data_IF_934891404610
#
_entry.id   IF_934891404610
#
_cell.length_a   1.000
_cell.length_b   1.000
_cell.length_c   1.000
_cell.angle_alpha   90.00
_cell.angle_beta   90.00
_cell.angle_gamma   90.00
#
_symmetry.space_group_name_H-M   'P 1'
#
loop_
_entity.id
_entity.type
_entity.pdbx_description
1 polymer ?
#
# COMPACT_ATOMS: atom_id res chain seq x y z
N UNK A 1 -26.14 -14.10 -10.58
CA UNK A 1 -26.13 -13.13 -10.81
C UNK A 1 -24.85 -12.26 -10.99
N UNK A 2 -24.41 -11.40 -12.37
CA UNK A 2 -22.66 -11.25 -12.50
C UNK A 2 -23.43 -9.97 -11.75
N UNK A 3 -22.45 -9.09 -10.65
CA UNK A 3 -22.30 -8.31 -9.35
C UNK A 3 -21.65 -7.20 -10.14
N UNK A 4 -22.11 -6.04 -10.10
CA UNK A 4 -21.87 -4.73 -11.24
C UNK A 4 -21.71 -3.65 -10.04
N UNK A 5 -19.89 -3.50 -10.22
CA UNK A 5 -18.92 -2.58 -9.36
C UNK A 5 -18.51 -0.94 -9.95
N UNK A 6 -19.35 0.14 -9.45
CA UNK A 6 -18.81 1.17 -10.31
C UNK A 6 -17.61 1.74 -8.96
N UNK A 7 -16.05 1.78 -9.15
CA UNK A 7 -15.40 2.29 -8.67
C UNK A 7 -14.77 3.68 -8.89
N UNK A 8 -15.03 4.81 -7.50
CA UNK A 8 -14.95 5.68 -8.23
C UNK A 8 -13.70 6.04 -7.33
N UNK A 9 -12.62 6.96 -8.22
CA UNK A 9 -10.91 7.27 -7.86
C UNK A 9 -11.01 8.87 -8.23
N UNK A 10 -10.24 9.55 -7.63
CA UNK A 10 -9.36 10.61 -7.54
C UNK A 10 -7.78 10.43 -8.01
N UNK A 11 -7.44 9.20 -7.84
CA UNK A 11 -6.08 8.90 -8.12
C UNK A 11 -6.18 8.83 -9.96
N UNK A 12 -5.42 10.06 -10.64
CA UNK A 12 -5.41 9.61 -12.08
C UNK A 12 -4.12 9.29 -12.63
N UNK A 13 -3.17 9.63 -12.02
CA UNK A 13 -1.90 8.97 -12.86
C UNK A 13 -1.52 7.35 -13.06
N UNK A 14 -1.12 7.09 -13.84
CA UNK A 14 -1.03 5.56 -14.32
C UNK A 14 -0.03 5.17 -13.13
N UNK A 15 0.82 5.63 -12.91
CA UNK A 15 2.16 5.30 -12.25
C UNK A 15 1.82 5.59 -10.51
N UNK A 16 0.60 5.65 -10.09
CA UNK A 16 0.36 5.90 -8.65
C UNK A 16 -0.10 4.35 -8.46
N UNK A 17 0.61 3.97 -7.28
CA UNK A 17 -0.19 2.68 -6.96
C UNK A 17 -1.46 2.13 -6.06
N UNK A 18 -2.18 3.34 -6.22
CA UNK A 18 -3.73 3.05 -5.89
C UNK A 18 -4.22 2.90 -7.23
N UNK A 19 -4.04 3.18 -8.32
CA UNK A 19 -4.77 3.53 -9.69
C UNK A 19 -3.98 1.90 -10.04
N UNK A 20 -2.68 1.80 -10.06
CA UNK A 20 -2.19 0.30 -10.70
C UNK A 20 -2.91 -0.52 -10.01
N UNK A 21 -3.17 -0.86 -8.66
CA UNK A 21 -3.88 -1.95 -8.17
C UNK A 21 -5.23 -1.92 -8.49
N UNK A 22 -5.95 -0.29 -8.88
CA UNK A 22 -7.21 -0.74 -9.17
C UNK A 22 -7.63 -0.91 -10.52
N UNK A 23 -6.13 -0.83 -11.29
CA UNK A 23 -6.57 -1.45 -13.19
C UNK A 23 -6.39 -2.82 -12.78
N UNK A 24 -5.23 -3.48 -11.72
CA UNK A 24 -5.37 -4.88 -11.73
C UNK A 24 -6.26 -5.46 -11.14
N UNK A 25 -7.44 -5.03 -10.25
CA UNK A 25 -8.15 -5.48 -9.52
C UNK A 25 -9.67 -5.52 -10.96
N UNK A 26 -9.61 -4.61 -12.11
CA UNK A 26 -10.19 -4.42 -13.25
C UNK A 26 -10.31 -5.57 -14.05
N UNK A 27 -9.29 -5.53 -14.51
CA UNK A 27 -8.65 -6.15 -15.66
C UNK A 27 -8.28 -7.57 -14.96
N UNK A 28 -8.34 -8.10 -14.02
CA UNK A 28 -8.09 -9.46 -13.67
C UNK A 28 -9.00 -10.15 -13.14
N UNK A 29 -10.08 -9.50 -12.73
CA UNK A 29 -11.54 -10.16 -12.21
C UNK A 29 -12.28 -10.67 -13.38
N UNK A 30 -12.66 -11.45 -13.39
CA UNK A 30 -13.24 -12.67 -14.28
C UNK A 30 -14.77 -13.04 -13.88
N UNK A 31 -15.33 -12.47 -12.63
CA UNK A 31 -16.49 -12.74 -11.66
C UNK A 31 -17.02 -11.30 -11.25
N UNK A 32 -17.21 -10.00 -11.61
CA UNK A 32 -17.30 -8.35 -11.35
C UNK A 32 -17.00 -8.05 -12.56
N UNK A 33 -18.15 -7.63 -12.80
CA UNK A 33 -18.32 -6.45 -14.10
C UNK A 33 -18.09 -5.25 -12.94
N UNK A 34 -16.79 -4.70 -13.59
CA UNK A 34 -16.45 -3.18 -13.20
C UNK A 34 -16.92 -2.28 -14.25
N UNK A 35 -16.73 -0.77 -13.64
CA UNK A 35 -17.05 0.36 -14.06
C UNK A 35 -16.08 1.22 -13.27
N UNK A 36 -15.51 2.39 -13.95
CA UNK A 36 -14.41 3.35 -12.99
C UNK A 36 -15.16 4.72 -13.53
N UNK A 37 -15.28 5.73 -12.45
CA UNK A 37 -15.51 6.90 -12.11
C UNK A 37 -14.42 7.27 -11.75
N UNK A 38 -14.06 8.47 -12.70
CA UNK A 38 -12.66 9.22 -11.99
C UNK A 38 -13.39 11.19 -11.84
N UNK A 39 -13.54 10.83 -10.11
CA UNK A 39 -13.54 12.01 -9.61
C UNK A 39 -12.46 13.44 -10.10
N UNK A 40 -12.66 14.00 -11.14
CA UNK A 40 -11.38 15.12 -11.55
C UNK A 40 -11.73 16.30 -10.92
N UNK A 41 -10.78 17.26 -11.17
CA UNK A 41 -11.23 18.55 -11.02
C UNK A 41 -11.01 19.09 -12.93
N UNK A 42 -11.57 20.22 -13.09
CA UNK A 42 -11.00 21.00 -14.54
C UNK A 42 -9.73 20.45 -15.21
N UNK A 43 -8.71 20.97 -14.48
CA UNK A 43 -6.98 20.54 -14.96
C UNK A 43 -6.64 19.23 -14.96
N UNK A 44 -7.67 18.15 -14.60
CA UNK A 44 -7.19 16.71 -14.77
C UNK A 44 -7.83 15.78 -15.39
N UNK A 45 -9.12 16.55 -15.79
CA UNK A 45 -9.55 15.96 -16.81
C UNK A 45 -9.52 15.94 -18.16
N UNK A 46 -8.82 16.30 -18.85
CA UNK A 46 -7.91 15.62 -19.98
C UNK A 46 -6.58 14.35 -19.88
N UNK A 47 -6.08 14.86 -18.74
CA UNK A 47 -5.04 13.53 -18.45
C UNK A 47 -5.45 12.32 -17.95
N UNK A 48 -6.78 12.33 -17.17
CA UNK A 48 -8.05 11.22 -17.18
C UNK A 48 -7.87 10.88 -18.62
N UNK A 49 -8.95 11.46 -19.35
CA UNK A 49 -9.36 10.85 -20.45
C UNK A 49 -8.16 10.52 -21.64
N UNK A 50 -6.72 10.50 -21.58
CA UNK A 50 -5.69 9.77 -22.13
C UNK A 50 -5.82 8.61 -21.69
N UNK A 51 -5.83 8.20 -20.46
CA UNK A 51 -5.94 6.94 -19.51
C UNK A 51 -7.31 5.83 -20.55
N UNK A 52 -8.18 6.48 -21.17
CA UNK A 52 -9.82 6.21 -21.41
C UNK A 52 -9.42 5.15 -22.66
N UNK A 53 -8.06 5.18 -23.47
CA UNK A 53 -7.76 3.57 -24.30
C UNK A 53 -7.49 2.45 -23.37
N UNK A 54 -6.50 2.69 -22.44
CA UNK A 54 -6.47 1.28 -21.75
C UNK A 54 -8.03 0.92 -21.22
N UNK A 55 -8.52 1.58 -20.84
CA UNK A 55 -10.12 1.10 -19.99
C UNK A 55 -11.12 0.33 -21.45
N UNK A 56 -10.96 1.36 -22.31
CA UNK A 56 -11.96 0.60 -23.61
C UNK A 56 -11.18 -0.69 -24.39
N UNK A 57 -9.69 -0.61 -24.40
CA UNK A 57 -9.10 -2.10 -25.02
C UNK A 57 -9.62 -2.65 -23.86
N UNK A 58 -9.65 -3.02 -22.54
CA UNK A 58 -10.08 -4.23 -21.70
C UNK A 58 -11.37 -4.14 -21.34
N UNK A 59 -12.35 -3.83 -22.25
CA UNK A 59 -14.07 -3.47 -21.88
C UNK A 59 -14.58 -3.10 -20.98
N UNK A 60 -13.89 -2.01 -19.75
CA UNK A 60 -14.17 -1.26 -18.62
C UNK A 60 -14.96 -0.12 -19.67
N UNK A 61 -16.13 0.23 -18.95
CA UNK A 61 -16.53 1.68 -19.18
C UNK A 61 -16.16 2.77 -18.26
N UNK A 62 -15.22 3.57 -18.53
CA UNK A 62 -14.54 4.85 -17.94
C UNK A 62 -15.62 6.17 -17.88
N UNK A 63 -15.68 6.84 -16.53
CA UNK A 63 -16.66 8.16 -16.76
C UNK A 63 -15.73 9.27 -16.07
N UNK A 64 -16.32 10.44 -16.56
CA UNK A 64 -15.44 11.41 -15.66
C UNK A 64 -16.12 12.26 -15.07
N UNK A 65 -16.19 12.94 -14.54
CA UNK A 65 -16.73 14.31 -13.56
C UNK A 65 -15.81 14.97 -12.79
N UNK A 66 -16.15 16.45 -12.60
CA UNK A 66 -15.66 17.48 -12.18
C UNK A 66 -16.57 17.46 -10.50
N UNK A 67 -15.66 17.10 -9.49
CA UNK A 67 -16.21 17.43 -8.14
C UNK A 67 -15.55 18.59 -7.88
N UNK A 68 -15.01 19.94 -8.43
CA UNK A 68 -14.66 20.82 -7.88
C UNK A 68 -15.55 21.96 -7.88
N UNK A 69 -16.78 21.74 -8.84
CA UNK A 69 -17.84 22.74 -8.61
C UNK A 69 -18.97 22.64 -8.44
N UNK A 70 -19.65 22.12 -8.03
CA UNK A 70 -20.95 21.74 -7.65
C UNK A 70 -21.65 19.95 -7.20
N UNK A 71 -21.21 19.67 -6.14
CA UNK A 71 -21.39 18.74 -5.33
C UNK A 71 -22.83 17.69 -5.74
N UNK A 72 -23.46 18.50 -5.81
CA UNK A 72 -24.71 17.87 -6.47
C UNK A 72 -24.70 17.39 -7.50
N UNK A 73 -24.58 17.89 -8.59
CA UNK A 73 -24.20 17.86 -10.12
C UNK A 73 -23.27 16.61 -10.10
N UNK A 74 -22.37 17.02 -9.22
CA UNK A 74 -21.13 15.25 -9.13
C UNK A 74 -22.12 14.07 -9.15
N UNK A 75 -23.15 14.34 -7.71
CA UNK A 75 -23.77 13.14 -6.91
C UNK A 75 -24.87 12.89 -8.31
N UNK A 76 -25.21 13.63 -8.81
CA UNK A 76 -26.33 13.11 -9.92
C UNK A 76 -26.15 12.89 -11.01
N UNK A 77 -24.11 13.05 -11.69
CA UNK A 77 -23.57 12.43 -12.98
C UNK A 77 -23.67 10.85 -12.48
N UNK A 78 -22.96 10.33 -10.84
CA UNK A 78 -23.08 9.13 -10.82
C UNK A 78 -23.86 8.39 -10.48
N UNK A 79 -25.24 8.92 -10.16
CA UNK A 79 -26.42 8.52 -9.95
C UNK A 79 -26.74 8.24 -11.53
N UNK A 80 -26.82 8.59 -12.39
CA UNK A 80 -26.99 8.87 -13.77
C UNK A 80 -26.09 7.34 -14.45
N UNK A 81 -25.55 7.01 -14.30
CA UNK A 81 -23.90 6.50 -14.25
C UNK A 81 -24.71 4.71 -13.65
N UNK A 82 -24.90 4.96 -12.07
CA UNK A 82 -25.59 4.13 -11.34
C UNK A 82 -26.50 3.21 -11.67
N UNK A 83 -28.02 3.92 -12.34
CA UNK A 83 -28.87 3.91 -13.06
C UNK A 83 -28.47 3.30 -14.34
N UNK A 84 -28.06 3.75 -15.14
CA UNK A 84 -27.79 2.68 -16.74
C UNK A 84 -26.91 2.08 -17.11
N UNK A 85 -25.84 2.01 -15.52
CA UNK A 85 -25.37 0.43 -15.61
C UNK A 85 -25.55 -0.80 -14.78
N UNK A 86 -26.33 -0.18 -14.49
CA UNK A 86 -27.21 -1.14 -13.77
C UNK A 86 -26.27 -1.13 -12.07
N UNK A 87 -25.74 -0.93 -11.40
CA UNK A 87 -24.45 -1.14 -10.53
C UNK A 87 -25.22 -1.17 -9.25
N UNK A 88 -24.92 -2.04 -8.56
CA UNK A 88 -24.96 -3.42 -7.05
C UNK A 88 -24.39 -2.16 -6.41
N UNK A 89 -23.18 -2.14 -6.39
CA UNK A 89 -22.40 -1.43 -5.63
C UNK A 89 -21.19 -0.47 -5.86
N UNK A 90 -21.28 0.68 -5.30
CA UNK A 90 -20.38 1.86 -5.41
C UNK A 90 -19.22 1.57 -4.41
N UNK A 91 -18.15 1.88 -5.08
CA UNK A 91 -16.93 1.45 -3.96
C UNK A 91 -16.00 2.93 -3.98
N UNK A 92 -15.74 3.57 -3.37
CA UNK A 92 -14.85 4.71 -3.27
C UNK A 92 -13.18 4.59 -2.61
N UNK A 93 -12.45 4.72 -3.67
CA UNK A 93 -11.08 4.93 -3.18
C UNK A 93 -10.38 6.47 -3.43
N UNK A 94 -11.68 7.30 -2.67
CA UNK A 94 -11.40 8.36 -2.38
C UNK A 94 -11.62 9.10 -1.18
N UNK A 95 -10.97 10.48 -1.04
CA UNK A 95 -10.95 11.11 0.49
C UNK A 95 -11.58 12.30 0.74
N UNK A 96 -12.36 12.58 -0.50
CA UNK A 96 -13.17 13.78 0.09
C UNK A 96 -14.46 14.01 -0.44
N UNK A 97 -15.11 12.43 -0.57
CA UNK A 97 -16.32 12.14 -0.81
C UNK A 97 -17.30 12.44 0.01
N UNK A 98 -16.75 13.29 1.57
CA UNK A 98 -17.81 13.43 2.62
C UNK A 98 -19.13 14.37 2.19
N UNK A 99 -19.35 15.03 1.34
CA UNK A 99 -20.45 15.69 0.72
C UNK A 99 -20.84 14.82 0.50
N UNK A 100 -21.19 14.21 -1.10
CA UNK A 100 -22.12 14.40 -2.32
C UNK A 100 -22.07 12.71 -1.47
N UNK A 101 -21.40 12.10 -0.53
CA UNK A 101 -22.23 10.63 -0.29
C UNK A 101 -23.26 10.80 -0.14
N UNK A 102 -23.76 12.04 0.98
CA UNK A 102 -24.69 12.16 1.50
C UNK A 102 -26.10 12.25 0.39
N UNK A 103 -26.24 12.85 -0.45
CA UNK A 103 -26.72 13.20 -1.70
C UNK A 103 -27.02 12.20 -2.14
N UNK A 104 -25.93 11.28 -2.78
CA UNK A 104 -25.92 9.83 -3.77
C UNK A 104 -26.62 8.65 -2.51
N UNK A 105 -26.58 9.04 -1.12
CA UNK A 105 -27.16 8.08 -0.30
C UNK A 105 -28.66 8.22 -1.16
N UNK A 106 -29.49 9.38 -0.69
CA UNK A 106 -30.92 10.17 -0.97
C UNK A 106 -31.06 9.11 -2.48
N UNK A 107 -30.31 9.70 -3.28
CA UNK A 107 -30.62 9.17 -4.71
C UNK A 107 -30.49 7.79 -4.96
N UNK A 108 -29.61 7.18 -4.68
CA UNK A 108 -29.83 5.51 -4.91
C UNK A 108 -29.22 4.96 -3.35
N UNK A 109 -31.03 4.55 -2.69
CA UNK A 109 -30.98 3.75 -1.32
C UNK A 109 -30.87 2.75 -1.57
N UNK A 110 -30.73 1.62 -2.84
CA UNK A 110 -30.87 0.42 -2.75
C UNK A 110 -29.38 0.11 -3.32
N UNK A 111 -28.70 1.13 -2.93
CA UNK A 111 -26.87 0.61 -3.66
C UNK A 111 -26.06 0.47 -2.90
N UNK A 112 -25.02 -0.19 -2.84
CA UNK A 112 -24.57 -0.53 -1.34
C UNK A 112 -23.13 0.50 -1.89
N UNK A 113 -22.85 0.54 -0.45
CA UNK A 113 -21.56 2.22 -0.55
C UNK A 113 -20.64 1.18 0.50
N UNK A 114 -19.42 0.85 -0.53
CA UNK A 114 -18.27 0.29 0.02
C UNK A 114 -17.03 1.21 0.20
N UNK A 115 -16.35 1.42 1.22
CA UNK A 115 -14.95 2.36 1.35
C UNK A 115 -14.01 1.68 1.34
N UNK A 116 -12.49 2.21 0.89
CA UNK A 116 -11.44 1.42 0.76
C UNK A 116 -10.29 2.69 1.91
N UNK A 117 -9.60 2.10 3.05
CA UNK A 117 -8.74 2.92 3.39
C UNK A 117 -7.49 2.61 3.02
N UNK A 118 -6.74 3.26 2.51
CA UNK A 118 -5.92 2.86 1.41
C UNK A 118 -4.59 3.58 2.18
N UNK A 119 -4.41 4.25 3.18
CA UNK A 119 -3.82 5.45 4.36
C UNK A 119 -4.00 5.90 5.34
N UNK A 120 -3.91 6.34 6.28
CA UNK A 120 -3.98 7.14 7.26
C UNK A 120 -3.69 8.45 6.81
N UNK A 121 -4.97 9.66 6.97
CA UNK A 121 -4.66 10.82 6.80
C UNK A 121 -5.81 11.68 8.69
N UNK A 122 -4.70 12.18 9.07
CA UNK A 122 -5.33 12.79 10.34
C UNK A 122 -6.44 14.04 9.81
N UNK A 123 -7.54 14.06 10.36
CA UNK A 123 -8.75 14.79 10.13
C UNK A 123 -9.18 15.74 11.35
N UNK A 124 -8.72 17.23 11.13
CA UNK A 124 -9.41 18.00 11.96
C UNK A 124 -10.49 18.77 11.93
N UNK A 125 -10.94 19.38 13.08
CA UNK A 125 -12.40 20.71 12.70
C UNK A 125 -13.62 19.73 11.74
N UNK A 126 -14.04 20.68 11.10
CA UNK A 126 -15.14 20.36 10.18
C UNK A 126 -14.84 19.44 8.97
N UNK A 127 -13.31 19.08 8.72
CA UNK A 127 -13.48 17.71 7.64
C UNK A 127 -13.74 16.54 8.59
N UNK A 128 -13.31 16.42 9.79
CA UNK A 128 -13.48 15.44 10.75
C UNK A 128 -14.96 15.19 11.21
N UNK A 129 -15.67 16.14 11.50
CA UNK A 129 -17.31 15.91 11.02
C UNK A 129 -17.97 15.84 10.35
N UNK A 130 -17.45 16.57 9.00
CA UNK A 130 -17.90 15.84 7.95
C UNK A 130 -17.94 14.13 7.39
N UNK A 131 -16.45 13.75 7.72
CA UNK A 131 -16.28 12.36 7.67
C UNK A 131 -17.08 11.55 8.57
N UNK A 132 -17.22 11.64 9.68
CA UNK A 132 -17.92 11.88 10.82
C UNK A 132 -19.64 11.35 10.64
N UNK A 133 -20.23 11.92 9.54
CA UNK A 133 -21.38 12.19 8.64
C UNK A 133 -21.39 11.01 8.09
N UNK A 134 -20.05 11.16 7.05
CA UNK A 134 -20.36 10.20 6.00
C UNK A 134 -19.90 8.74 5.80
N UNK A 135 -19.22 8.58 7.58
CA UNK A 135 -19.59 6.91 8.06
C UNK A 135 -20.30 6.48 8.21
N UNK A 136 -21.39 7.13 8.55
CA UNK A 136 -23.01 6.68 8.77
C UNK A 136 -23.76 6.32 7.59
N UNK A 137 -23.09 6.65 6.33
CA UNK A 137 -24.22 6.79 5.19
C UNK A 137 -23.20 5.65 4.03
N UNK A 138 -22.32 5.02 4.33
CA UNK A 138 -21.37 3.90 4.05
C UNK A 138 -21.91 2.54 4.39
N UNK A 139 -22.15 1.68 3.84
CA UNK A 139 -22.28 0.40 4.48
C UNK A 139 -20.96 -0.19 4.75
N UNK A 140 -20.20 -0.74 4.04
CA UNK A 140 -18.85 -1.19 4.67
C UNK A 140 -17.66 -0.42 4.57
N UNK A 141 -16.52 -1.17 4.38
CA UNK A 141 -15.47 -0.56 4.95
C UNK A 141 -14.17 -2.29 4.54
N UNK A 142 -13.47 -1.17 3.73
CA UNK A 142 -12.16 -2.40 3.12
C UNK A 142 -10.98 -1.53 4.15
N UNK A 143 -10.18 -1.87 4.63
CA UNK A 143 -8.74 -1.51 5.59
C UNK A 143 -7.77 -2.15 4.67
N UNK A 144 -6.43 -1.83 4.11
CA UNK A 144 -5.04 -2.50 3.98
C UNK A 144 -4.50 -3.17 4.83
N UNK A 145 -4.77 -2.68 6.02
CA UNK A 145 -4.44 -3.37 7.23
C UNK A 145 -4.51 -3.34 8.47
N UNK A 146 -4.46 -4.15 9.82
CA UNK A 146 -5.35 -4.10 10.51
C UNK A 146 -4.71 -2.63 11.42
N UNK A 147 -3.63 -2.03 11.20
CA UNK A 147 -3.05 -0.93 11.65
C UNK A 147 -3.95 0.29 11.48
N UNK A 148 -4.28 0.35 9.78
CA UNK A 148 -4.80 1.39 9.33
C UNK A 148 -6.69 1.28 9.70
N UNK A 149 -7.10 0.16 10.23
CA UNK A 149 -8.29 0.01 10.81
C UNK A 149 -8.25 0.75 12.27
N UNK A 150 -7.34 0.48 13.14
CA UNK A 150 -7.13 0.51 14.52
C UNK A 150 -6.93 2.09 14.62
N UNK A 151 -6.06 2.69 13.37
CA UNK A 151 -6.33 4.24 13.36
C UNK A 151 -6.91 4.71 13.04
N UNK A 152 -8.32 4.52 12.32
CA UNK A 152 -9.62 4.97 12.00
C UNK A 152 -10.31 5.10 13.06
N UNK A 153 -10.80 3.31 13.61
CA UNK A 153 -10.95 3.44 15.07
C UNK A 153 -11.04 3.95 16.09
N UNK A 154 -9.72 4.76 16.37
CA UNK A 154 -9.29 5.09 17.38
C UNK A 154 -9.79 6.97 16.98
N UNK A 155 -9.94 7.46 15.79
CA UNK A 155 -10.12 8.61 15.29
C UNK A 155 -11.90 8.66 15.61
N UNK A 156 -12.72 7.71 14.73
CA UNK A 156 -14.13 7.32 14.44
C UNK A 156 -14.52 6.34 15.21
N UNK A 157 -14.54 6.77 16.17
CA UNK A 157 -15.24 5.24 17.01
C UNK A 157 -16.71 4.26 16.66
N UNK A 158 -17.63 4.98 15.77
CA UNK A 158 -18.66 4.69 15.05
C UNK A 158 -18.17 3.44 13.92
N UNK A 159 -16.70 3.27 13.33
CA UNK A 159 -16.28 2.31 12.82
C UNK A 159 -16.47 1.24 13.71
N UNK A 160 -16.14 0.69 14.68
CA UNK A 160 -16.09 -0.64 15.77
C UNK A 160 -17.47 -1.20 15.05
N UNK A 161 -18.64 -0.37 15.11
CA UNK A 161 -20.18 -1.20 14.85
C UNK A 161 -20.26 -1.13 13.60
N UNK A 162 -19.82 -0.88 12.81
CA UNK A 162 -19.67 -0.92 11.14
C UNK A 162 -18.57 -2.03 10.51
N UNK A 163 -19.25 -3.26 9.14
CA UNK A 163 -18.55 -4.28 8.69
C UNK A 163 -17.74 -4.03 8.48
N UNK A 164 -16.81 -4.03 8.35
CA UNK A 164 -14.83 -4.15 8.17
C UNK A 164 -14.30 -5.11 7.61
N UNK A 165 -13.71 -5.45 6.65
CA UNK A 165 -12.76 -6.57 5.86
C UNK A 165 -11.41 -5.62 6.14
N UNK A 166 -9.91 -6.57 6.44
CA UNK A 166 -8.66 -6.30 5.76
C UNK A 166 -8.65 -6.99 4.31
N UNK A 167 -8.02 -6.14 3.65
CA UNK A 167 -7.69 -6.90 2.40
C UNK A 167 -6.86 -5.67 2.05
N UNK A 168 -5.14 -7.30 2.25
CA UNK A 168 -4.09 -6.06 1.88
C UNK A 168 -4.05 -5.76 0.84
N UNK A 169 -2.83 -5.12 0.60
CA UNK A 169 -2.06 -4.47 -0.86
C UNK A 169 -1.89 -5.78 -1.38
N UNK A 170 -1.65 -5.41 -2.62
CA UNK A 170 -0.16 -5.84 -4.09
C UNK A 170 0.27 -5.27 -4.30
N UNK A 171 1.71 -5.85 -4.71
CA UNK A 171 2.70 -5.07 -5.29
C UNK A 171 2.03 -4.69 -7.22
N UNK A 172 2.41 -3.71 -7.26
CA UNK A 172 2.14 -3.67 -8.90
C UNK A 172 2.84 -4.65 -9.96
N UNK A 173 4.34 -4.36 -10.12
CA UNK A 173 5.15 -5.10 -11.10
C UNK A 173 6.44 -6.03 -9.77
N UNK A 174 5.67 -6.92 -9.50
CA UNK A 174 6.84 -8.25 -9.34
C UNK A 174 7.67 -8.58 -10.32
N UNK A 175 8.92 -8.49 -10.24
CA UNK A 175 10.02 -9.13 -11.14
C UNK A 175 10.28 -10.31 -10.67
N UNK A 176 10.79 -10.97 -11.92
CA UNK A 176 11.12 -12.15 -11.71
C UNK A 176 12.38 -12.88 -10.86
N UNK A 177 12.51 -13.69 -10.06
CA UNK A 177 13.44 -13.91 -9.11
C UNK A 177 14.52 -14.46 -10.35
N UNK A 178 15.72 -13.83 -10.66
CA UNK A 178 16.90 -14.87 -10.76
C UNK A 178 17.87 -15.68 -10.05
N UNK A 179 17.84 -16.91 -10.55
CA UNK A 179 18.22 -18.00 -9.36
C UNK A 179 19.48 -17.68 -9.47
N UNK A 180 20.38 -16.81 -10.33
CA UNK A 180 22.42 -16.69 -11.28
C UNK A 180 22.89 -15.53 -10.37
N UNK A 181 22.55 -14.94 -8.85
CA UNK A 181 23.35 -14.15 -8.48
C UNK A 181 23.96 -14.25 -7.03
N UNK A 182 24.38 -14.16 -6.68
CA UNK A 182 25.04 -14.13 -5.42
C UNK A 182 24.37 -13.03 -4.96
N UNK A 183 24.07 -13.48 -3.42
CA UNK A 183 23.22 -13.04 -2.71
C UNK A 183 24.41 -12.11 -1.35
N UNK A 184 24.58 -10.92 -1.82
CA UNK A 184 25.82 -10.36 -0.59
C UNK A 184 25.07 -8.93 0.24
N UNK A 185 23.85 -8.02 -0.64
CA UNK A 185 23.86 -7.30 -0.49
C UNK A 185 22.52 -6.98 1.33
N UNK A 186 23.35 -5.77 2.11
CA UNK A 186 22.10 -5.42 2.92
C UNK A 186 21.55 -4.36 2.09
N UNK A 187 20.09 -4.37 1.80
CA UNK A 187 19.10 -3.57 1.32
C UNK A 187 18.31 -2.90 1.80
N UNK A 188 18.19 -1.65 1.74
CA UNK A 188 16.90 -0.72 2.06
C UNK A 188 16.16 -0.32 0.49
N UNK A 189 14.52 -0.24 0.23
CA UNK A 189 14.21 0.50 -0.52
C UNK A 189 13.34 1.54 -0.07
N UNK A 190 12.70 2.90 -0.40
CA UNK A 190 12.28 3.95 0.18
C UNK A 190 12.37 5.25 0.37
N UNK A 191 11.51 6.32 0.30
CA UNK A 191 11.87 7.66 0.78
C UNK A 191 12.58 7.78 1.87
N UNK A 192 13.46 8.93 1.91
CA UNK A 192 14.11 9.59 2.92
C UNK A 192 13.54 10.49 3.62
N UNK A 193 12.53 10.46 4.26
CA UNK A 193 11.64 10.61 5.36
C UNK A 193 11.73 10.59 6.54
N UNK A 194 11.07 11.48 7.71
CA UNK A 194 11.12 11.11 9.24
C UNK A 194 10.24 10.04 9.83
N UNK A 195 9.76 9.70 9.21
CA UNK A 195 8.34 8.38 9.24
C UNK A 195 9.29 6.86 8.83
N UNK A 196 9.61 7.07 8.12
CA UNK A 196 11.08 6.05 7.70
C UNK A 196 11.99 5.75 7.95
N UNK A 197 12.60 6.58 9.00
CA UNK A 197 13.21 6.34 10.24
C UNK A 197 14.91 5.77 9.52
N UNK A 198 14.86 6.48 8.60
CA UNK A 198 15.94 5.91 8.04
C UNK A 198 17.66 6.47 8.30
N UNK A 199 17.52 6.97 9.71
CA UNK A 199 18.92 7.07 10.70
C UNK A 199 19.03 6.36 11.09
N UNK A 200 18.38 5.21 12.03
CA UNK A 200 18.38 4.11 12.48
C UNK A 200 19.45 3.29 11.84
N UNK A 201 19.05 3.24 10.26
CA UNK A 201 20.26 2.39 9.87
C UNK A 201 21.58 2.97 9.46
N UNK A 202 21.86 4.35 9.70
CA UNK A 202 23.19 4.70 9.72
C UNK A 202 23.73 4.34 11.19
N UNK A 203 22.69 4.53 12.16
CA UNK A 203 23.21 4.27 13.70
C UNK A 203 23.88 2.91 13.43
N UNK A 204 22.60 1.98 13.19
CA UNK A 204 22.64 0.56 13.05
C UNK A 204 24.38 -0.03 12.38
N UNK A 205 24.80 0.90 11.13
CA UNK A 205 25.68 0.69 10.44
C UNK A 205 27.11 0.93 11.31
N UNK A 206 26.98 1.74 12.22
CA UNK A 206 27.81 2.71 13.21
C UNK A 206 28.58 1.47 14.29
N UNK A 207 27.52 0.71 14.64
CA UNK A 207 27.61 -0.54 15.62
C UNK A 207 28.14 -1.55 15.17
N UNK A 208 27.28 -1.80 13.56
CA UNK A 208 28.40 -3.08 12.91
C UNK A 208 30.10 -2.59 12.86
N UNK A 209 30.15 -1.63 12.11
CA UNK A 209 31.30 -1.10 11.76
C UNK A 209 32.41 -0.86 12.66
N UNK A 210 32.17 -0.28 13.99
CA UNK A 210 32.84 0.69 14.91
C UNK A 210 33.05 0.10 16.46
N UNK A 211 31.80 -0.83 16.52
CA UNK A 211 31.58 -1.52 17.79
C UNK A 211 31.93 -3.20 17.62
N UNK A 212 31.20 -3.52 16.24
CA UNK A 212 31.38 -5.14 16.31
C UNK A 212 32.90 -5.50 14.72
N UNK A 213 33.23 -3.72 14.11
CA UNK A 213 34.39 -4.54 14.07
C UNK A 213 34.00 -5.16 12.49
N UNK A 214 32.99 -5.06 12.12
CA UNK A 214 32.56 -6.37 10.48
C UNK A 214 32.45 -4.71 9.53
N UNK A 215 33.41 -4.48 9.06
CA UNK A 215 33.64 -3.64 7.72
C UNK A 215 33.48 -4.50 6.18
N UNK A 216 33.66 -5.58 6.65
CA UNK A 216 32.96 -6.43 5.04
C UNK A 216 31.07 -6.52 5.03
N UNK A 217 30.80 -5.77 5.80
CA UNK A 217 28.79 -5.59 5.98
C UNK A 217 28.54 -4.29 5.22
N UNK A 218 28.07 -4.16 3.56
CA UNK A 218 27.37 -3.14 2.66
C UNK A 218 26.16 -2.75 2.98
N UNK A 219 25.80 -1.68 3.13
CA UNK A 219 24.23 -0.87 3.21
C UNK A 219 23.95 -0.38 2.00
N UNK A 220 22.97 -0.76 1.59
CA UNK A 220 22.79 0.32 0.20
C UNK A 220 21.59 0.71 0.43
N UNK A 221 21.32 1.83 0.61
CA UNK A 221 20.10 2.48 0.58
C UNK A 221 19.49 3.04 -1.05
N UNK A 222 18.45 2.34 -1.63
CA UNK A 222 17.57 3.11 -2.71
C UNK A 222 16.86 3.85 -2.42
N UNK A 223 16.26 5.61 -2.87
CA UNK A 223 15.40 6.45 -2.70
C UNK A 223 16.24 7.81 -2.09
N UNK A 224 14.79 8.43 -2.19
CA UNK A 224 15.63 9.88 -2.23
C UNK A 224 14.36 10.69 -1.00
N UNK A 225 14.66 11.67 -0.70
CA UNK A 225 14.22 12.58 0.40
C UNK A 225 14.86 13.81 1.04
N UNK A 226 14.00 14.34 1.74
CA UNK A 226 14.74 15.63 2.61
C UNK A 226 15.94 15.24 3.23
N UNK A 227 15.96 14.37 3.48
CA UNK A 227 17.19 13.75 4.42
C UNK A 227 18.23 13.10 4.10
N UNK A 228 18.30 13.43 2.84
CA UNK A 228 19.55 13.08 2.10
C UNK A 228 20.48 13.27 2.60
N UNK A 229 20.82 15.00 2.63
CA UNK A 229 22.03 15.89 3.12
C UNK A 229 22.87 15.23 5.02
N UNK A 230 21.12 15.18 5.67
CA UNK A 230 21.25 15.19 7.42
C UNK A 230 22.22 13.86 6.99
N UNK A 231 21.64 12.08 6.46
CA UNK A 231 22.51 10.98 6.38
C UNK A 231 23.50 10.76 5.86
N UNK A 232 24.07 11.82 4.38
CA UNK A 232 25.02 12.42 4.08
C UNK A 232 26.51 12.84 5.20
N UNK A 233 25.77 13.75 5.68
CA UNK A 233 26.46 14.49 6.81
C UNK A 233 27.13 13.10 8.27
N UNK A 234 25.49 12.26 8.73
CA UNK A 234 25.68 11.46 9.99
C UNK A 234 27.01 10.17 9.25
N UNK A 235 26.42 10.20 8.03
CA UNK A 235 27.84 8.52 7.63
C UNK A 235 29.28 9.62 7.57
N UNK A 236 29.10 10.55 7.45
CA UNK A 236 30.75 10.85 7.49
C UNK A 236 31.20 11.39 8.67
N UNK A 237 30.31 11.49 9.44
CA UNK A 237 30.77 11.52 11.04
C UNK A 237 31.13 10.47 11.88
N UNK A 238 30.27 9.21 11.30
CA UNK A 238 30.77 8.17 12.13
C UNK A 238 31.79 7.15 11.29
N UNK A 239 32.15 7.80 10.11
CA UNK A 239 33.40 7.56 9.43
C UNK A 239 32.81 5.63 8.56
N UNK A 240 31.64 5.55 8.55
CA UNK A 240 31.08 4.17 7.68
C UNK A 240 30.95 5.12 6.27
N UNK A 241 31.38 5.32 6.02
CA UNK A 241 31.10 6.01 4.36
C UNK A 241 31.85 4.78 3.31
N UNK A 242 32.48 3.44 3.76
CA UNK A 242 32.50 2.96 2.62
C UNK A 242 31.67 1.78 3.03
N UNK A 243 30.83 1.81 4.02
CA UNK A 243 30.06 0.88 4.46
C UNK A 243 28.42 1.22 4.12
N UNK A 244 28.33 2.23 3.71
CA UNK A 244 26.67 2.97 3.47
C UNK A 244 26.69 3.65 2.05
N UNK A 245 25.77 2.45 0.96
CA UNK A 245 25.57 4.04 -0.48
C UNK A 245 24.29 4.42 -0.44
N UNK A 246 24.80 5.55 -0.51
CA UNK A 246 23.04 5.90 -0.92
C UNK A 246 22.90 6.48 -2.30
N UNK A 247 22.35 5.56 -3.01
CA UNK A 247 22.30 5.47 -4.81
C UNK A 247 21.24 6.60 -5.22
N UNK A 248 20.21 7.12 -4.13
CA UNK A 248 18.81 7.62 -4.92
C UNK A 248 18.37 6.84 -5.66
N UNK A 249 17.27 7.88 -6.31
CA UNK A 249 15.86 6.99 -6.96
C UNK A 249 16.75 6.24 -7.96
N UNK A 250 16.37 5.00 -8.16
CA UNK A 250 16.15 4.05 -8.96
C UNK A 250 14.88 3.20 -9.51
N UNK A 251 14.46 3.18 -11.17
CA UNK A 251 14.08 2.63 -11.66
C UNK A 251 13.90 1.44 -11.48
N UNK A 252 14.80 0.59 -11.80
CA UNK A 252 14.91 -0.79 -11.73
C UNK A 252 15.16 -1.60 -10.33
N UNK A 253 14.55 -1.67 -9.22
CA UNK A 253 14.74 -1.85 -8.05
C UNK A 253 14.60 -3.61 -7.67
N UNK A 254 14.43 -4.09 -8.88
CA UNK A 254 14.59 -5.73 -9.44
C UNK A 254 16.10 -6.27 -9.23
N UNK A 255 16.65 -5.73 -9.79
CA UNK A 255 18.04 -5.94 -9.91
C UNK A 255 18.95 -5.69 -8.35
N UNK A 256 18.30 -4.80 -7.82
CA UNK A 256 19.15 -5.09 -6.09
C UNK A 256 18.43 -5.92 -5.65
N UNK A 257 16.77 -6.27 -5.81
CA UNK A 257 16.56 -7.12 -4.92
C UNK A 257 16.50 -8.64 -5.17
N UNK A 258 17.40 -8.65 -6.42
CA UNK A 258 17.80 -10.54 -6.79
C UNK A 258 19.03 -10.55 -6.19
N UNK A 259 19.98 -9.32 -5.49
CA UNK A 259 21.15 -9.25 -4.92
C UNK A 259 21.39 -9.12 -3.42
N UNK A 260 20.30 -8.87 -3.35
CA UNK A 260 19.68 -8.56 -1.63
C UNK A 260 19.83 -9.94 -1.00
N UNK A 261 20.64 -9.92 0.07
CA UNK A 261 20.71 -11.19 0.77
C UNK A 261 19.58 -10.92 2.77
N UNK A 262 19.46 -9.56 2.65
CA UNK A 262 18.76 -8.96 3.42
C UNK A 262 17.63 -8.06 3.34
N UNK A 263 16.70 -7.19 3.28
CA UNK A 263 15.92 -6.29 3.43
C UNK A 263 15.73 -5.83 4.65
N UNK A 264 15.81 -4.32 4.84
CA UNK A 264 15.93 -3.68 6.21
C UNK A 264 14.96 -2.42 5.92
N UNK A 265 13.71 -2.22 7.20
CA UNK A 265 12.76 -1.67 6.41
C UNK A 265 12.26 -0.99 8.08
N UNK A 266 13.15 -0.07 8.78
CA UNK A 266 12.68 0.54 9.82
C UNK A 266 11.64 2.17 10.13
N UNK A 267 10.57 1.39 9.18
CA UNK A 267 9.72 2.75 9.05
C UNK A 267 9.14 2.51 10.45
N UNK A 268 8.57 3.85 11.34
CA UNK A 268 8.00 4.12 12.52
C UNK A 268 6.00 4.33 11.87
N UNK A 269 5.99 4.53 10.93
CA UNK A 269 5.09 4.81 10.40
C UNK A 269 4.57 4.72 8.42
N UNK A 270 3.94 3.23 8.45
CA UNK A 270 3.65 2.26 7.43
C UNK A 270 2.29 2.35 7.54
N UNK A 271 1.54 2.36 6.01
CA UNK A 271 0.43 2.08 6.07
C UNK A 271 0.07 0.67 5.70
N UNK A 272 1.01 0.21 5.00
CA UNK A 272 1.48 -1.18 4.69
C UNK A 272 2.77 -1.99 4.30
N UNK A 273 3.55 -1.42 3.05
CA UNK A 273 5.19 -1.53 3.10
C UNK A 273 5.00 -2.30 2.10
N UNK A 274 4.65 -1.78 0.83
CA UNK A 274 4.90 -2.30 -0.37
C UNK A 274 6.12 -2.96 -0.94
N UNK A 275 7.43 -2.21 -0.58
CA UNK A 275 9.05 -2.44 -0.77
C UNK A 275 9.26 -3.57 0.00
N UNK A 276 8.20 -3.87 1.53
CA UNK A 276 8.82 -4.95 2.16
C UNK A 276 8.27 -6.29 1.18
N UNK A 277 7.04 -6.18 1.32
CA UNK A 277 5.95 -7.37 0.18
C UNK A 277 6.99 -7.24 -1.08
N UNK A 278 7.08 -6.53 -1.99
CA UNK A 278 8.23 -6.35 -3.17
C UNK A 278 9.48 -7.33 -2.73
N UNK A 279 10.74 -7.32 -1.46
CA UNK A 279 11.41 -8.34 -1.16
C UNK A 279 11.09 -9.00 -0.99
N UNK A 280 9.86 -9.69 -0.08
CA UNK A 280 9.38 -11.19 -0.19
C UNK A 280 9.15 -11.92 -1.03
N UNK A 281 8.38 -11.47 -2.05
CA UNK A 281 8.80 -11.44 -3.25
C UNK A 281 9.66 -12.31 -3.99
N UNK A 282 10.74 -11.23 -4.27
CA UNK A 282 11.89 -11.61 -4.36
C UNK A 282 12.94 -12.65 -3.31
N UNK A 283 12.55 -13.54 -2.66
CA UNK A 283 13.37 -13.96 -1.67
C UNK A 283 14.25 -13.20 -0.31
N UNK A 284 13.53 -12.07 -0.51
CA UNK A 284 14.58 -11.73 0.64
C UNK A 284 14.34 -11.73 2.27
N UNK A 285 14.65 -12.55 2.98
CA UNK A 285 14.18 -12.27 4.69
C UNK A 285 14.28 -10.79 4.82
N UNK A 286 13.50 -10.19 5.76
CA UNK A 286 13.63 -9.36 5.70
C UNK A 286 13.15 -8.55 7.30
N UNK A 287 14.26 -7.64 7.71
CA UNK A 287 13.99 -7.23 8.92
C UNK A 287 13.00 -5.98 9.07
N UNK A 288 12.20 -5.97 9.71
CA UNK A 288 11.20 -4.32 9.99
C UNK A 288 11.20 -4.32 11.48
N UNK A 289 10.83 -2.89 11.85
CA UNK A 289 10.48 -2.31 12.56
C UNK A 289 9.03 -2.70 13.32
N UNK A 290 9.34 -3.00 14.53
CA UNK A 290 7.72 -3.39 15.43
C UNK A 290 7.08 -1.83 15.81
N UNK A 291 6.33 -1.64 14.75
CA UNK A 291 5.71 -0.20 14.32
C UNK A 291 4.92 -0.35 13.14
N UNK A 292 3.56 0.42 13.20
CA UNK A 292 2.92 0.36 11.99
C UNK A 292 2.28 -0.85 11.69
N UNK A 293 1.93 -0.91 10.35
CA UNK A 293 1.40 -2.08 9.27
C UNK A 293 2.57 -2.80 9.28
N UNK A 294 3.78 -2.97 9.41
CA UNK A 294 5.00 -4.09 9.37
C UNK A 294 4.82 -5.22 10.00
N UNK A 295 4.64 -5.14 11.42
CA UNK A 295 4.53 -6.87 11.99
C UNK A 295 3.45 -7.64 11.48
N UNK A 296 2.46 -6.70 10.47
CA UNK A 296 1.87 -7.89 10.05
C UNK A 296 1.95 -8.56 8.73
N UNK A 297 3.27 -7.87 8.11
CA UNK A 297 3.71 -8.88 6.77
C UNK A 297 4.66 -9.85 7.13
N UNK A 298 5.61 -10.15 7.89
CA UNK A 298 5.78 -11.35 8.15
C UNK A 298 5.76 -11.72 9.54
N UNK A 299 6.72 -13.17 9.78
CA UNK A 299 6.15 -13.77 10.95
C UNK A 299 7.67 -14.20 11.06
N UNK A 300 8.06 -14.64 12.28
CA UNK A 300 9.28 -15.42 12.50
C UNK A 300 10.51 -16.71 11.66
N UNK A 301 9.29 -17.09 10.11
CA UNK A 301 10.33 -17.99 9.58
C UNK A 301 10.27 -16.85 8.52
N UNK A 302 9.69 -15.71 8.05
CA UNK A 302 9.83 -14.62 7.08
C UNK A 302 11.19 -13.91 7.47
N UNK A 303 11.73 -13.52 8.73
CA UNK A 303 12.66 -12.11 8.98
C UNK A 303 12.22 -12.25 10.65
N UNK A 304 12.62 -11.14 11.13
CA UNK A 304 12.99 -10.55 11.91
C UNK A 304 11.97 -8.96 12.76
N UNK A 305 11.17 -8.86 13.53
CA UNK A 305 10.61 -7.80 13.79
C UNK A 305 11.16 -6.77 15.00
N UNK A 306 11.71 -6.19 15.31
CA UNK A 306 12.68 -5.12 15.71
C UNK A 306 12.27 -4.00 16.41
N UNK A 307 12.86 -3.56 17.56
CA UNK A 307 12.37 -2.25 18.46
C UNK A 307 12.50 -1.36 17.21
N UNK A 308 11.91 -0.16 17.14
CA UNK A 308 12.01 0.82 15.78
C UNK A 308 13.57 1.90 16.41
N UNK A 309 13.62 2.28 17.67
CA UNK A 309 14.44 2.87 18.38
C UNK A 309 15.80 1.95 18.96
N UNK A 310 16.18 0.95 18.70
CA UNK A 310 17.30 0.08 18.98
C UNK A 310 18.53 -0.35 17.82
N UNK A 311 19.09 0.41 17.39
CA UNK A 311 19.89 0.50 16.26
C UNK A 311 21.10 -0.62 17.04
N UNK A 312 21.54 -0.93 17.77
CA UNK A 312 21.78 -2.00 18.38
C UNK A 312 21.59 -3.45 18.53
N UNK A 313 20.09 -3.73 18.92
CA UNK A 313 19.35 -4.80 18.34
C UNK A 313 19.43 -5.08 17.11
N UNK A 314 19.26 -3.96 16.02
CA UNK A 314 19.51 -4.38 14.51
C UNK A 314 20.46 -4.33 14.24
N UNK A 315 22.17 -3.63 14.38
CA UNK A 315 23.14 -4.42 14.19
C UNK A 315 23.65 -5.78 14.44
N UNK A 316 23.33 -6.69 15.51
CA UNK A 316 23.04 -7.82 16.24
C UNK A 316 22.53 -8.81 15.30
N UNK A 317 21.28 -8.69 15.16
CA UNK A 317 20.45 -9.48 14.05
C UNK A 317 20.98 -9.54 12.66
N UNK A 318 21.42 -8.33 12.45
CA UNK A 318 22.03 -8.16 10.66
C UNK A 318 23.39 -9.04 10.76
N UNK A 319 24.54 -8.81 11.67
CA UNK A 319 25.05 -9.59 11.97
C UNK A 319 25.18 -10.92 12.09
N UNK A 320 24.16 -12.03 12.90
CA UNK A 320 23.74 -13.21 12.79
C UNK A 320 22.85 -13.66 11.85
N UNK A 321 22.42 -12.49 10.94
CA UNK A 321 22.03 -13.43 9.63
C UNK A 321 22.55 -13.41 8.55
N UNK A 322 23.39 -11.90 8.20
CA UNK A 322 25.09 -12.40 7.35
C UNK A 322 25.48 -13.80 7.92
N UNK A 323 25.86 -13.73 9.03
CA UNK A 323 27.04 -14.57 9.16
C UNK A 323 26.36 -16.26 8.94
N UNK A 324 24.87 -16.36 8.80
CA UNK A 324 24.03 -17.26 8.44
C UNK A 324 23.62 -17.66 6.95
N UNK A 325 24.02 -17.84 5.89
CA UNK A 325 23.15 -17.17 4.39
C UNK A 325 22.24 -18.57 4.47
N UNK A 326 22.77 -19.55 5.17
CA UNK A 326 21.09 -20.47 5.16
C UNK A 326 20.48 -20.54 4.99
N UNK A 327 20.50 -19.65 6.85
CA UNK A 327 19.11 -19.21 7.38
C UNK A 327 18.51 -18.39 6.43
N UNK A 328 19.16 -17.36 5.70
CA UNK A 328 18.48 -16.46 5.10
C UNK A 328 17.96 -16.67 4.08
N UNK A 329 18.50 -17.92 2.91
CA UNK A 329 17.78 -18.71 2.03
C UNK A 329 16.77 -19.11 2.33
N UNK A 330 17.00 -19.84 3.74
CA UNK A 330 15.47 -20.57 3.72
C UNK A 330 13.77 -19.44 4.23
N UNK A 331 14.44 -18.35 5.14
CA UNK A 331 13.34 -17.28 5.60
C UNK A 331 13.50 -16.82 4.39
N UNK A 332 14.23 -16.75 3.28
CA UNK A 332 13.27 -15.97 2.13
C UNK A 332 12.90 -16.68 1.01
N UNK A 333 12.77 -18.06 1.38
CA UNK A 333 11.62 -18.49 0.69
C UNK A 333 10.62 -18.73 1.16
N UNK A 334 10.64 -18.87 2.61
CA UNK A 334 8.92 -18.82 3.51
C UNK A 334 8.60 -17.64 3.31
N UNK A 335 9.64 -16.23 3.42
CA UNK A 335 9.03 -15.15 2.91
C UNK A 335 8.36 -14.65 1.15
N UNK A 336 8.82 -15.27 0.28
CA UNK A 336 8.20 -15.71 -1.07
C UNK A 336 6.67 -16.32 -0.62
N UNK A 337 7.21 -17.47 -0.07
CA UNK A 337 5.47 -18.65 -0.29
C UNK A 337 4.41 -17.89 0.17
N UNK A 338 4.84 -16.47 1.74
CA UNK A 338 3.64 -16.28 2.14
C UNK A 338 3.32 -14.67 1.31
N UNK A 339 3.96 -14.31 0.65
CA UNK A 339 3.98 -12.93 -0.24
C UNK A 339 3.16 -13.42 -1.35
N UNK A 340 2.92 -14.55 -2.04
CA UNK A 340 2.59 -15.46 -2.47
C UNK A 340 1.10 -15.23 -2.32
N UNK A 341 0.83 -16.13 -1.39
CA UNK A 341 -0.06 -16.23 -0.70
C UNK A 341 -0.98 -15.41 -0.06
N UNK A 342 -0.30 -14.18 0.54
CA UNK A 342 -1.27 -13.07 1.30
C UNK A 342 -1.09 -11.67 0.22
N UNK A 343 -0.41 -11.60 -0.51
CA UNK A 343 0.25 -10.36 -1.10
C UNK A 343 -0.11 -10.41 -2.26
N UNK A 344 -0.44 -11.40 -3.29
CA UNK A 344 -0.27 -11.63 -5.27
C UNK A 344 -1.45 -10.91 -5.03
N UNK A 345 -1.07 -10.57 -6.63
CA UNK A 345 -2.68 -9.88 -7.52
C UNK A 345 -3.99 -11.00 -7.47
N UNK A 346 -3.40 -12.21 -7.57
CA UNK A 346 -4.93 -13.21 -7.30
C UNK A 346 -5.44 -13.32 -6.22
N UNK A 347 -4.71 -13.15 -4.94
CA UNK A 347 -5.14 -12.97 -3.64
C UNK A 347 -5.65 -11.63 -3.08
N UNK A 348 -5.09 -10.99 -4.07
CA UNK A 348 -6.08 -9.27 -3.79
C UNK A 348 -7.23 -9.15 -4.55
N UNK A 349 -7.20 -9.71 -5.79
CA UNK A 349 -8.94 -9.87 -6.51
C UNK A 349 -9.47 -10.79 -6.10
N UNK A 350 -9.18 -11.94 -5.76
CA UNK A 350 -9.73 -12.96 -5.17
C UNK A 350 -10.73 -12.28 -3.91
N UNK A 351 -9.89 -11.77 -2.70
CA UNK A 351 -10.42 -11.44 -1.66
C UNK A 351 -11.53 -9.88 -2.07
N UNK A 352 -11.28 -9.14 -2.96
CA UNK A 352 -12.12 -8.42 -3.47
C UNK A 352 -13.35 -8.80 -3.93
N UNK A 353 -13.83 -9.78 -4.76
CA UNK A 353 -14.86 -10.66 -5.56
C UNK A 353 -15.81 -11.33 -4.65
N UNK A 354 -14.86 -11.83 -3.35
CA UNK A 354 -15.31 -12.99 -2.44
C UNK A 354 -16.33 -11.69 -1.46
N UNK A 355 -15.71 -10.63 -1.45
CA UNK A 355 -15.95 -9.59 -0.32
C UNK A 355 -17.30 -8.66 -1.07
N UNK A 356 -17.16 -8.40 -2.58
CA UNK A 356 -18.41 -7.88 -3.31
C UNK A 356 -19.65 -8.74 -3.26
N UNK A 357 -19.26 -10.14 -3.54
CA UNK A 357 -20.31 -11.30 -4.19
C UNK A 357 -21.22 -11.67 -1.77
N UNK A 358 -20.34 -11.59 -1.04
CA UNK A 358 -21.02 -11.88 0.09
C UNK A 358 -21.97 -10.89 0.71
N UNK A 359 -21.33 -8.88 0.20
CA UNK A 359 -22.37 -7.81 -0.07
C UNK A 359 -23.85 -8.46 -0.38
N UNK A 360 -23.69 -8.76 -1.91
CA UNK A 360 -24.67 -9.36 -2.36
C UNK A 360 -25.91 -10.33 -1.93
N UNK A 361 -25.07 -11.02 -1.51
CA UNK A 361 -26.20 -12.35 -0.57
C UNK A 361 -26.82 -12.05 0.65
N UNK A 362 -25.91 -10.90 1.52
CA UNK A 362 -26.34 -10.27 2.60
C UNK A 362 -27.34 -9.52 2.38
N UNK A 363 -27.42 -8.67 1.70
CA UNK A 363 -28.58 -7.80 1.49
C UNK A 363 -29.71 -8.37 0.74
N UNK A 364 -29.88 -9.50 -0.14
CA UNK A 364 -30.89 -10.53 -0.42
C UNK A 364 -31.40 -10.91 0.50
N UNK A 365 -30.69 -11.32 1.98
CA UNK A 365 -31.54 -12.03 2.72
C UNK A 365 -32.71 -11.27 4.30
N UNK A 366 -32.30 -9.42 3.62
CA UNK A 366 -32.78 -8.42 4.24
C UNK A 366 -34.22 -8.10 4.00
#
# INVERSE_FOLDING_TARGET
>A
MAVNVLIISSAISPNGGTIGKIRKLITTSNSINYSIYFACNKQNIASAKEEDCFYRCNGIKAFYGDYGRNLFRFAWDIHNVVKQEKIDIVHFYFNVEHSFVLVLRLLCPKTIYVRSFVGYIPLSGLQKRLMSLAIRMVDNYIYISKYIEAMYQKDFKQLKSKKGTIIYNCPVNVAEVSNSQERNLVLYVGGLNRHKNVFLLVEMMNQVVNTYRRSDIILTIIGDGPYREDLEKMIHEYGVADNVRLLGYKKNIADYLNKAQIYVHPATNEGFGISVVEAMFMKCPCMVANASALPELIDEHCGYILPPSDSTAWAKQLIAMVDNPSLCCRMGEEASKRARKMFSEEAFVHNHDNYYRSLIKSNHRQ
#
